data_IF_454364621451
#
_entry.id   IF_454364621451
#
_cell.length_a   1.000
_cell.length_b   1.000
_cell.length_c   1.000
_cell.angle_alpha   90.00
_cell.angle_beta   90.00
_cell.angle_gamma   90.00
#
_symmetry.space_group_name_H-M   'P 1'
#
loop_
_entity.id
_entity.type
_entity.pdbx_description
1 polymer ?
#
# COMPACT_ATOMS: atom_id res chain seq x y z
N UNK A 1 -3.78 35.57 30.39
CA UNK A 1 -3.93 34.51 30.16
C UNK A 1 -5.23 33.92 28.84
N UNK A 2 -5.78 35.05 29.00
CA UNK A 2 -6.74 34.93 27.42
C UNK A 2 -6.40 35.53 26.28
N UNK A 3 -5.52 35.91 26.06
CA UNK A 3 -4.62 36.33 24.84
C UNK A 3 -3.81 34.64 24.36
N UNK A 4 -3.01 34.36 25.08
CA UNK A 4 -2.26 32.78 24.97
C UNK A 4 -3.05 31.69 24.30
N UNK A 5 -4.71 31.60 25.16
CA UNK A 5 -5.58 30.83 24.46
C UNK A 5 -5.75 30.99 23.25
N UNK A 6 -6.33 32.11 23.12
CA UNK A 6 -6.84 32.64 21.42
C UNK A 6 -5.61 32.20 20.98
N UNK A 7 -4.17 32.17 20.68
CA UNK A 7 -3.24 32.43 19.83
C UNK A 7 -3.11 30.88 19.63
N UNK A 8 -2.96 30.20 21.09
CA UNK A 8 -3.19 27.93 20.41
C UNK A 8 -4.23 28.07 19.81
N UNK A 9 -5.61 28.61 20.10
CA UNK A 9 -6.38 28.50 19.29
C UNK A 9 -6.59 28.77 17.86
N UNK A 10 -5.78 30.02 17.13
CA UNK A 10 -5.18 30.08 15.77
C UNK A 10 -4.45 29.04 15.18
N UNK A 11 -3.36 29.28 15.90
CA UNK A 11 -2.47 28.11 15.45
C UNK A 11 -2.92 26.56 15.27
N UNK A 12 -3.74 26.33 16.06
CA UNK A 12 -4.74 24.74 16.08
C UNK A 12 -5.14 24.31 14.84
N UNK A 13 -6.01 26.05 14.23
CA UNK A 13 -7.13 26.04 12.85
C UNK A 13 -5.81 26.36 12.06
N UNK A 14 -4.84 26.98 11.71
CA UNK A 14 -4.11 26.81 10.56
C UNK A 14 -3.95 25.55 10.86
N UNK A 15 -3.04 25.13 11.44
CA UNK A 15 -2.56 23.52 11.33
C UNK A 15 -3.86 22.86 10.57
N UNK A 16 -4.57 22.99 11.13
CA UNK A 16 -5.79 22.38 10.55
C UNK A 16 -6.24 22.06 9.23
N UNK A 17 -5.96 23.27 8.50
CA UNK A 17 -6.74 24.20 7.17
C UNK A 17 -5.63 23.40 6.43
N UNK A 18 -4.14 23.57 6.90
CA UNK A 18 -3.25 23.23 5.98
C UNK A 18 -3.64 21.52 5.82
N UNK A 19 -3.16 21.12 7.17
CA UNK A 19 -3.49 19.51 6.64
C UNK A 19 -5.32 18.85 6.07
N UNK A 20 -6.06 19.59 6.23
CA UNK A 20 -6.77 19.39 5.10
C UNK A 20 -6.56 20.00 3.67
N UNK A 21 -6.36 20.82 3.85
CA UNK A 21 -5.56 21.21 1.73
C UNK A 21 -4.81 20.16 1.20
N UNK A 22 -3.44 19.26 2.13
CA UNK A 22 -2.97 18.71 2.08
C UNK A 22 -3.61 17.06 1.58
N UNK A 23 -4.15 16.90 2.37
CA UNK A 23 -5.54 15.62 2.37
C UNK A 23 -6.45 15.73 1.09
N UNK A 24 -6.76 16.84 0.31
CA UNK A 24 -7.25 17.25 -0.59
C UNK A 24 -6.52 16.85 -2.09
N UNK A 25 -5.23 17.86 -1.90
CA UNK A 25 -4.64 17.26 -2.94
C UNK A 25 -4.05 15.87 -2.99
N UNK A 26 -3.61 15.36 -1.65
CA UNK A 26 -2.92 13.83 -1.98
C UNK A 26 -4.03 13.17 -3.16
N UNK A 27 -5.60 13.15 -2.53
CA UNK A 27 -6.50 12.59 -3.17
C UNK A 27 -6.82 13.41 -4.63
N UNK A 28 -6.31 14.42 -5.07
CA UNK A 28 -6.36 14.71 -6.28
C UNK A 28 -5.70 14.29 -7.21
N UNK A 29 -4.27 14.18 -6.80
CA UNK A 29 -2.96 13.42 -7.62
C UNK A 29 -3.72 12.14 -7.56
N UNK A 30 -4.13 11.23 -6.59
CA UNK A 30 -4.14 10.06 -6.38
C UNK A 30 -5.37 9.28 -7.81
N UNK A 31 -6.23 10.79 -7.75
CA UNK A 31 -7.58 10.62 -9.07
C UNK A 31 -6.67 10.45 -9.72
N UNK A 32 -6.53 11.43 -10.24
CA UNK A 32 -5.41 12.01 -12.06
C UNK A 32 -4.31 10.05 -11.72
N UNK A 33 -3.81 9.94 -11.34
CA UNK A 33 -3.15 8.40 -11.58
C UNK A 33 -4.37 7.34 -11.65
N UNK A 34 -5.41 7.51 -11.46
CA UNK A 34 -6.24 6.62 -11.83
C UNK A 34 -6.81 6.80 -13.27
N UNK A 35 -7.46 8.20 -13.59
CA UNK A 35 -7.45 8.49 -14.63
C UNK A 35 -6.64 7.93 -16.02
N UNK A 36 -5.27 7.95 -16.00
CA UNK A 36 -3.86 7.90 -16.47
C UNK A 36 -4.05 6.28 -16.68
N UNK A 37 -4.46 5.66 -15.61
CA UNK A 37 -4.55 4.43 -15.97
C UNK A 37 -5.52 3.56 -16.85
N UNK A 38 -6.89 4.47 -16.26
CA UNK A 38 -7.80 4.70 -17.05
C UNK A 38 -8.12 4.32 -18.72
N UNK A 39 -7.40 5.57 -19.19
CA UNK A 39 -6.88 5.71 -20.15
C UNK A 39 -6.00 5.40 -21.16
N UNK A 40 -4.80 4.80 -20.27
CA UNK A 40 -4.05 3.47 -20.94
C UNK A 40 -4.87 2.03 -21.03
N UNK A 41 -6.01 2.06 -20.70
CA UNK A 41 -6.39 0.81 -20.69
C UNK A 41 -6.17 0.16 -19.52
N UNK A 42 -5.97 0.31 -18.33
CA UNK A 42 -5.18 -0.74 -17.25
C UNK A 42 -6.57 -0.36 -16.52
N UNK A 43 -7.68 0.29 -16.38
CA UNK A 43 -8.33 0.02 -15.49
C UNK A 43 -8.19 -0.63 -14.07
N UNK A 44 -7.69 -0.71 -12.79
CA UNK A 44 -7.77 -1.73 -11.62
C UNK A 44 -9.01 -2.13 -11.30
N UNK A 45 -10.06 -1.25 -11.66
CA UNK A 45 -10.92 -1.57 -10.67
C UNK A 45 -12.19 -2.41 -11.69
N UNK A 46 -11.68 -2.68 -13.13
CA UNK A 46 -12.31 -3.34 -14.31
C UNK A 46 -11.38 -5.57 -13.80
N UNK A 47 -11.06 -5.11 -12.92
CA UNK A 47 -10.28 -6.40 -12.73
C UNK A 47 -11.38 -6.94 -11.14
N UNK A 48 -12.13 -7.65 -11.74
CA UNK A 48 -13.18 -8.47 -10.77
C UNK A 48 -12.50 -9.60 -9.83
N UNK A 49 -11.67 -10.00 -10.33
CA UNK A 49 -11.33 -11.21 -9.51
C UNK A 49 -9.78 -11.45 -9.67
N UNK A 50 -9.12 -11.87 -8.43
CA UNK A 50 -7.83 -12.46 -8.41
C UNK A 50 -7.70 -13.81 -7.92
N UNK A 51 -7.38 -14.66 -8.61
CA UNK A 51 -6.85 -16.31 -7.69
C UNK A 51 -5.83 -16.25 -7.20
N UNK A 52 -5.80 -15.89 -5.91
CA UNK A 52 -4.85 -16.36 -4.70
C UNK A 52 -4.81 -17.77 -3.99
N UNK A 53 -3.69 -18.54 -3.87
CA UNK A 53 -3.62 -19.72 -3.30
C UNK A 53 -3.19 -19.58 -1.88
N UNK A 54 -2.63 -18.68 -1.21
CA UNK A 54 -2.06 -18.64 0.32
C UNK A 54 -2.55 -17.23 0.54
N UNK A 55 -2.46 -17.03 1.99
CA UNK A 55 -2.31 -16.08 2.85
C UNK A 55 -1.02 -15.38 3.35
N UNK A 56 -0.52 -14.41 3.78
CA UNK A 56 0.92 -13.98 4.41
C UNK A 56 0.97 -14.96 5.63
N UNK A 57 -0.36 -15.43 6.26
CA UNK A 57 0.20 -16.32 7.54
C UNK A 57 1.26 -17.65 7.46
N UNK A 58 0.40 -18.36 5.90
CA UNK A 58 0.65 -19.64 5.61
C UNK A 58 1.80 -19.75 5.01
N UNK A 59 2.71 -18.10 4.48
CA UNK A 59 4.25 -18.54 4.47
C UNK A 59 4.49 -18.59 4.91
N UNK A 60 4.55 -17.85 6.51
CA UNK A 60 5.48 -18.11 7.43
C UNK A 60 5.06 -19.39 8.52
N UNK A 61 4.35 -19.99 8.25
CA UNK A 61 3.73 -20.65 9.32
C UNK A 61 4.14 -22.40 8.88
N UNK A 62 4.49 -22.02 7.29
CA UNK A 62 4.87 -23.36 6.22
C UNK A 62 5.74 -22.88 5.41
N UNK A 63 6.76 -22.30 5.99
CA UNK A 63 7.37 -21.75 4.74
C UNK A 63 8.86 -22.76 4.64
N UNK A 64 8.65 -23.61 5.33
CA UNK A 64 10.09 -24.97 5.49
C UNK A 64 9.39 -25.86 3.99
N UNK A 65 8.11 -26.06 3.58
CA UNK A 65 7.54 -26.59 2.56
C UNK A 65 7.22 -25.74 1.64
N UNK A 66 7.48 -24.39 1.84
CA UNK A 66 7.26 -23.19 0.49
C UNK A 66 8.15 -22.75 -0.01
N UNK A 67 9.36 -22.31 0.80
CA UNK A 67 10.59 -22.20 0.09
C UNK A 67 10.93 -22.90 -0.93
N UNK A 68 11.04 -21.54 -2.09
CA UNK A 68 11.58 -22.32 -3.47
C UNK A 68 10.39 -22.49 -4.60
N UNK A 69 9.07 -22.36 -3.84
CA UNK A 69 7.89 -22.75 -4.38
C UNK A 69 7.18 -21.41 -5.13
N UNK A 70 6.11 -21.44 -6.12
CA UNK A 70 5.53 -20.30 -6.74
C UNK A 70 4.38 -19.80 -5.86
N UNK A 71 3.91 -18.46 -5.57
CA UNK A 71 2.55 -18.26 -4.37
C UNK A 71 2.19 -17.50 -5.20
N UNK A 72 0.58 -17.40 -4.84
CA UNK A 72 -0.26 -16.13 -5.81
C UNK A 72 -0.78 -15.67 -4.16
N UNK A 73 -0.80 -14.29 -3.93
CA UNK A 73 -0.81 -13.43 -2.81
C UNK A 73 -1.73 -11.78 -3.49
N UNK A 74 -2.73 -11.95 -2.55
CA UNK A 74 -3.51 -10.95 -2.54
C UNK A 74 -3.45 -9.66 -1.20
N UNK A 75 -3.33 -7.71 -1.13
CA UNK A 75 -3.05 -7.44 -0.27
C UNK A 75 -2.86 -6.42 -0.29
N UNK A 76 -2.93 -5.57 0.83
CA UNK A 76 -3.00 -4.12 0.67
C UNK A 76 -1.04 -3.71 0.93
N UNK A 77 -0.39 -2.63 -0.29
CA UNK A 77 0.64 -2.12 0.14
C UNK A 77 0.81 -1.27 1.18
N UNK A 78 1.74 -1.05 2.16
CA UNK A 78 1.74 -0.43 3.34
C UNK A 78 3.16 0.09 3.41
N UNK A 79 4.15 -0.29 2.84
CA UNK A 79 5.37 0.38 2.42
C UNK A 79 5.63 0.25 1.31
N UNK A 80 6.60 1.09 0.87
CA UNK A 80 7.51 0.95 -0.72
C UNK A 80 8.84 1.89 -0.24
N UNK A 81 10.22 0.91 -0.64
CA UNK A 81 11.33 1.55 -0.70
C UNK A 81 12.20 1.04 -1.38
N UNK A 82 12.24 1.87 -2.98
CA UNK A 82 12.88 1.85 -4.22
C UNK A 82 14.18 1.96 -4.08
N UNK A 83 15.34 0.99 -4.34
CA UNK A 83 16.46 0.87 -4.43
C UNK A 83 16.81 0.74 -5.84
N UNK A 84 17.14 1.86 -6.87
CA UNK A 84 17.31 1.64 -8.06
C UNK A 84 16.58 0.56 -8.59
N UNK A 85 16.85 -0.60 -9.19
CA UNK A 85 16.29 -1.59 -9.70
C UNK A 85 15.96 -2.85 -9.38
N UNK A 86 15.42 -3.01 -7.54
CA UNK A 86 14.96 -3.37 -6.70
C UNK A 86 14.45 -2.84 -5.86
N UNK A 87 13.70 -2.82 -5.48
CA UNK A 87 12.55 -3.05 -4.62
C UNK A 87 11.91 -3.77 -3.22
N UNK A 88 11.65 -3.45 -1.84
CA UNK A 88 11.78 -3.96 -0.90
C UNK A 88 10.27 -2.73 -0.55
N UNK A 89 8.81 -3.85 -0.27
CA UNK A 89 7.47 -3.23 0.19
C UNK A 89 7.16 -4.31 1.01
N UNK A 90 6.23 -4.12 1.65
CA UNK A 90 5.42 -5.07 2.21
C UNK A 90 4.02 -4.59 2.58
N UNK A 91 3.58 -6.05 2.23
CA UNK A 91 1.89 -6.29 1.80
C UNK A 91 1.48 -6.58 3.41
N UNK A 92 0.17 -6.57 3.03
CA UNK A 92 -0.74 -6.84 4.68
C UNK A 92 -1.78 -7.57 3.76
N UNK A 93 -2.70 -8.64 3.97
CA UNK A 93 -3.87 -8.89 4.20
C UNK A 93 -4.30 -9.22 5.35
N UNK A 94 -5.32 -9.78 5.62
CA UNK A 94 -6.13 -9.75 6.43
C UNK A 94 -5.47 -10.35 8.04
N UNK A 95 -5.12 -11.24 7.63
CA UNK A 95 -4.22 -12.07 8.34
C UNK A 95 -2.44 -12.02 9.17
N UNK A 96 -1.73 -11.42 7.81
CA UNK A 96 -0.63 -10.94 8.67
C UNK A 96 -0.03 -9.77 7.76
N UNK A 97 1.13 -9.67 7.66
CA UNK A 97 2.42 -9.16 6.76
C UNK A 97 3.32 -10.16 6.41
N UNK A 98 3.59 -9.65 5.06
CA UNK A 98 4.89 -9.98 4.13
C UNK A 98 5.55 -9.37 3.50
N UNK A 99 6.54 -9.37 3.96
CA UNK A 99 7.54 -8.71 2.33
C UNK A 99 7.76 -9.09 1.12
N UNK A 100 8.16 -8.05 0.21
CA UNK A 100 7.99 -8.43 -0.92
C UNK A 100 9.27 -7.52 -1.29
N UNK A 101 10.33 -8.83 -2.22
CA UNK A 101 10.81 -8.45 -3.16
C UNK A 101 11.03 -8.41 -4.32
N UNK A 102 10.96 -6.83 -4.98
CA UNK A 102 10.19 -6.59 -6.32
C UNK A 102 11.78 -6.30 -7.28
N UNK A 103 11.58 -6.96 -8.13
CA UNK A 103 13.48 -6.86 -8.99
C UNK A 103 12.63 -6.34 -10.40
N UNK A 104 13.25 -4.88 -10.96
CA UNK A 104 13.18 -5.22 -12.59
C UNK A 104 13.02 -6.22 -13.30
N UNK A 105 14.14 -6.76 -13.43
CA UNK A 105 14.40 -8.10 -14.10
C UNK A 105 13.37 -9.02 -14.01
N UNK A 106 12.60 -9.24 -12.93
CA UNK A 106 12.14 -10.06 -12.39
C UNK A 106 10.39 -9.98 -13.53
N UNK A 107 10.26 -8.51 -13.35
CA UNK A 107 9.00 -8.53 -12.99
C UNK A 107 8.59 -7.57 -14.79
N UNK A 108 9.80 -7.15 -15.30
CA UNK A 108 9.78 -6.99 -16.18
C UNK A 108 9.94 -5.01 -16.23
N UNK A 109 9.90 -4.53 -17.48
CA UNK A 109 11.08 -2.74 -17.48
C UNK A 109 9.30 -1.72 -17.02
N UNK A 110 8.83 -2.38 -17.99
CA UNK A 110 7.05 -2.11 -18.00
C UNK A 110 6.10 -1.90 -16.86
N UNK A 111 6.47 -3.10 -16.14
CA UNK A 111 5.46 -3.61 -14.60
C UNK A 111 6.07 -2.42 -13.79
N UNK A 112 7.46 -2.76 -14.13
CA UNK A 112 8.65 -1.45 -13.00
C UNK A 112 8.10 -0.30 -12.75
N UNK A 113 8.28 0.34 -13.80
CA UNK A 113 7.98 1.62 -13.94
C UNK A 113 6.14 1.82 -13.42
N UNK A 114 5.57 1.03 -13.66
CA UNK A 114 3.96 1.72 -12.91
C UNK A 114 3.98 1.27 -11.81
N UNK A 115 5.08 0.22 -11.33
CA UNK A 115 4.26 0.07 -9.36
C UNK A 115 5.47 1.35 -8.81
N UNK A 116 6.65 1.82 -9.76
CA UNK A 116 6.88 2.93 -8.94
C UNK A 116 5.84 4.02 -8.65
N UNK A 117 5.09 4.22 -9.60
CA UNK A 117 3.65 5.31 -9.21
C UNK A 117 2.54 4.73 -8.43
N UNK A 118 2.52 3.15 -7.63
CA UNK A 118 1.68 2.59 -6.84
C UNK A 118 2.08 3.62 -5.91
N UNK A 119 0.74 3.71 -4.87
CA UNK A 119 0.63 4.23 -3.51
C UNK A 119 0.21 3.89 -2.48
N UNK A 120 0.68 3.88 -1.09
CA UNK A 120 0.94 2.96 -0.14
C UNK A 120 -0.93 2.94 0.24
N UNK A 121 -1.18 1.99 0.24
CA UNK A 121 -2.99 1.57 0.56
C UNK A 121 -3.00 0.73 -0.58
N UNK A 122 -2.56 1.00 -2.07
CA UNK A 122 -2.85 0.45 -3.03
C UNK A 122 -3.34 -1.09 -2.58
N UNK A 123 -4.52 -1.63 -3.83
CA UNK A 123 -4.34 -2.81 -3.59
C UNK A 123 -3.52 -3.78 -4.84
N UNK A 124 -3.08 -4.83 -3.73
CA UNK A 124 -2.10 -5.52 -5.39
C UNK A 124 -2.21 -7.06 -5.27
N UNK A 125 -2.31 -7.91 -6.45
CA UNK A 125 -1.86 -9.06 -6.38
C UNK A 125 -0.32 -9.58 -6.94
N UNK A 126 -0.12 -10.65 -6.30
CA UNK A 126 1.38 -11.57 -6.70
C UNK A 126 1.83 -12.24 -7.41
N UNK A 127 2.22 -12.84 -7.74
CA UNK A 127 2.82 -14.28 -7.75
C UNK A 127 4.24 -14.11 -7.86
N UNK A 128 5.17 -15.00 -7.03
CA UNK A 128 6.56 -15.47 -7.05
C UNK A 128 6.65 -16.19 -5.87
N UNK A 129 8.46 -16.29 -6.08
CA UNK A 129 8.99 -17.56 -5.24
C UNK A 129 9.26 -16.83 -3.72
N UNK A 130 8.52 -17.70 -2.93
CA UNK A 130 9.22 -17.73 -1.68
C UNK A 130 10.84 -18.35 -1.37
N UNK A 131 11.52 -17.31 -0.06
CA UNK A 131 12.61 -17.12 0.06
C UNK A 131 12.78 -16.74 1.22
N UNK A 132 14.04 -17.13 1.65
CA UNK A 132 14.85 -15.81 3.22
C UNK A 132 15.32 -15.07 2.47
N UNK A 133 15.38 -13.73 3.13
CA UNK A 133 16.85 -13.15 3.25
C UNK A 133 17.73 -13.30 3.22
N UNK A 134 19.11 -12.47 3.39
CA UNK A 134 20.73 -12.78 3.91
C UNK A 134 19.94 -12.31 5.68
N UNK A 135 19.14 -11.57 5.77
CA UNK A 135 18.86 -10.76 7.18
C UNK A 135 17.94 -11.64 7.96
N UNK A 136 18.03 -13.06 7.55
CA UNK A 136 16.63 -13.76 7.85
C UNK A 136 15.35 -13.77 7.61
N UNK A 137 14.42 -12.61 7.01
CA UNK A 137 13.25 -12.39 6.84
C UNK A 137 12.76 -13.12 5.44
N UNK A 138 11.57 -13.85 6.05
CA UNK A 138 10.55 -14.23 5.13
C UNK A 138 9.89 -13.46 4.04
N UNK A 139 10.03 -13.84 2.76
CA UNK A 139 9.39 -12.81 1.76
C UNK A 139 9.53 -13.94 0.68
N UNK A 140 8.70 -13.21 -0.45
CA UNK A 140 8.38 -13.41 -1.98
C UNK A 140 8.97 -12.34 -3.01
N UNK A 141 9.52 -12.99 -4.12
CA UNK A 141 10.75 -12.77 -4.95
C UNK A 141 9.29 -12.48 -6.30
N UNK A 142 9.10 -11.52 -6.62
CA UNK A 142 7.84 -10.98 -6.88
C UNK A 142 8.12 -11.09 -8.47
N UNK A 143 7.57 -11.96 -8.97
CA UNK A 143 8.09 -12.84 -10.84
C UNK A 143 6.82 -11.37 -11.51
N UNK A 144 5.51 -11.86 -11.11
CA UNK A 144 4.31 -11.05 -11.39
C UNK A 144 3.67 -10.25 -10.50
N UNK A 145 2.82 -8.53 -11.19
CA UNK A 145 2.81 -7.97 -10.39
C UNK A 145 1.65 -6.88 -10.92
N UNK A 146 0.31 -6.88 -10.31
CA UNK A 146 -1.10 -6.25 -10.48
C UNK A 146 -1.49 -5.73 -9.86
N UNK A 147 -1.99 -4.24 -9.99
CA UNK A 147 -2.77 -3.72 -9.33
C UNK A 147 -4.08 -4.18 -9.26
N UNK A 148 -5.06 -4.48 -8.43
CA UNK A 148 -6.07 -5.04 -8.49
C UNK A 148 -6.79 -3.68 -7.66
N UNK A 149 -6.80 -2.73 -6.78
CA UNK A 149 -8.28 -1.23 -6.32
C UNK A 149 -6.47 -0.57 -6.44
N UNK A 150 -7.29 0.73 -6.73
CA UNK A 150 -6.67 2.28 -6.04
C UNK A 150 -7.28 2.64 -5.05
N UNK A 151 -5.96 2.83 -4.09
CA UNK A 151 -5.89 3.83 -3.27
C UNK A 151 -6.55 5.06 -3.56
N UNK A 152 -7.62 5.49 -2.98
CA UNK A 152 -8.02 7.26 -3.72
C UNK A 152 -7.93 8.03 -2.37
N UNK A 153 -7.92 7.57 -1.36
CA UNK A 153 -7.86 8.09 0.34
C UNK A 153 -6.19 7.65 0.70
N UNK A 154 -5.67 8.79 1.15
CA UNK A 154 -4.48 8.40 1.97
C UNK A 154 -5.08 7.55 3.32
N UNK A 155 -4.28 6.35 4.09
CA UNK A 155 -4.33 5.85 5.14
C UNK A 155 -3.79 7.43 6.40
N UNK A 156 -4.61 6.80 7.70
CA UNK A 156 -4.24 7.70 8.75
C UNK A 156 -3.17 7.21 8.95
N UNK A 157 -1.96 8.27 9.61
CA UNK A 157 -0.66 8.29 9.78
C UNK A 157 -0.42 7.25 10.89
N UNK A 158 0.20 5.88 10.82
CA UNK A 158 0.43 5.08 11.83
C UNK A 158 0.27 5.62 13.19
N UNK A 159 1.10 6.93 13.82
CA UNK A 159 1.07 6.78 14.90
C UNK A 159 0.22 7.56 15.64
N UNK A 160 -0.65 8.67 14.89
CA UNK A 160 -1.85 9.44 15.45
C UNK A 160 -3.53 8.59 14.99
N UNK A 161 -3.48 7.77 14.13
CA UNK A 161 -4.57 7.26 13.94
C UNK A 161 -5.74 8.05 13.79
N UNK A 162 -6.76 7.33 13.64
CA UNK A 162 -8.14 8.55 13.47
C UNK A 162 -8.50 8.93 14.77
N UNK A 163 -7.74 10.15 15.50
CA UNK A 163 -7.91 11.00 16.41
C UNK A 163 -9.22 11.46 17.02
N UNK A 164 -9.96 11.92 15.63
CA UNK A 164 -11.33 12.80 15.43
C UNK A 164 -12.67 11.85 15.87
N UNK A 165 -12.86 11.96 17.16
CA UNK A 165 -14.24 11.29 16.78
C UNK A 165 -15.17 11.24 16.18
N UNK A 166 -15.67 12.27 15.31
CA UNK A 166 -16.75 12.56 14.49
C UNK A 166 -16.18 11.79 13.06
N UNK A 167 -14.95 11.90 12.54
CA UNK A 167 -14.53 11.02 11.98
C UNK A 167 -14.45 9.76 11.79
N UNK A 168 -14.16 8.86 13.46
CA UNK A 168 -14.28 7.54 13.31
C UNK A 168 -16.15 7.13 13.43
N UNK A 169 -17.00 8.41 13.70
CA UNK A 169 -17.92 7.76 13.86
C UNK A 169 -18.90 7.38 12.51
N UNK A 170 -17.96 8.48 11.23
CA UNK A 170 -18.82 8.80 10.22
C UNK A 170 -18.01 7.92 9.22
N UNK A 171 -16.77 7.27 9.76
CA UNK A 171 -15.58 6.35 9.00
C UNK A 171 -15.73 5.44 9.78
N UNK A 172 -16.60 4.49 10.04
CA UNK A 172 -16.56 3.08 11.47
C UNK A 172 -15.62 2.18 10.52
N UNK A 173 -15.97 1.84 9.32
CA UNK A 173 -15.27 0.96 7.95
C UNK A 173 -13.85 0.63 8.19
N UNK A 174 -12.96 2.31 8.67
CA UNK A 174 -11.22 2.70 8.25
C UNK A 174 -10.91 2.29 9.33
N UNK A 175 -11.67 2.07 11.25
CA UNK A 175 -11.29 2.01 12.27
C UNK A 175 -10.59 0.78 12.14
#
# INVERSE_FOLDING_TARGET
KDGEDMAEQHQAQDQHEQTAEELHELKRIRREKLAELQAAGKDPFQQVRFERDHYTTDIHEHFDELEGKTVRLAGRMMSKRIMGKASFSDMRDRYGRLQLYIKRDNVGEDVYKGYKKFDIGDIIGIEGEVFRTQKGEISVSVTELTLLSKNLAPLPEKWHGLKDTDMRYRQRYVD
#
